data_IF_767735407114
#
_entry.id   IF_767735407114
#
_cell.length_a   1.000
_cell.length_b   1.000
_cell.length_c   1.000
_cell.angle_alpha   90.00
_cell.angle_beta   90.00
_cell.angle_gamma   90.00
#
_symmetry.space_group_name_H-M   'P 1'
#
loop_
_entity.id
_entity.type
_entity.pdbx_description
1 polymer ?
#
# COMPACT_ATOMS: atom_id res chain seq x y z
N UNK A 1 3.09 -17.97 -14.90
CA UNK A 1 4.40 -17.72 -14.82
C UNK A 1 4.56 -16.46 -13.99
N UNK A 2 6.20 -16.08 -13.85
CA UNK A 2 7.01 -14.81 -12.92
C UNK A 2 7.51 -13.75 -13.84
N UNK A 3 7.31 -12.84 -13.86
CA UNK A 3 7.78 -11.85 -14.51
C UNK A 3 8.48 -10.81 -13.73
N UNK A 4 9.59 -9.98 -13.72
CA UNK A 4 10.16 -8.71 -13.13
C UNK A 4 11.63 -8.88 -12.65
N UNK A 5 12.39 -8.43 -12.74
CA UNK A 5 13.90 -8.31 -12.18
C UNK A 5 13.45 -8.68 -10.39
N UNK A 6 12.69 -8.19 -10.03
CA UNK A 6 12.24 -8.19 -8.88
C UNK A 6 12.12 -9.79 -7.67
N UNK A 7 12.19 -10.39 -8.78
CA UNK A 7 11.76 -12.13 -8.47
C UNK A 7 13.24 -12.74 -8.06
N UNK A 8 13.93 -12.38 -8.65
CA UNK A 8 15.38 -13.04 -8.03
C UNK A 8 16.30 -12.51 -7.24
N UNK A 9 15.90 -10.87 -7.56
CA UNK A 9 17.04 -9.89 -6.80
C UNK A 9 15.73 -8.49 -6.54
N UNK A 10 15.48 -9.48 -4.72
CA UNK A 10 14.38 -8.64 -4.28
C UNK A 10 14.53 -7.05 -3.85
N UNK A 11 13.61 -6.25 -4.00
CA UNK A 11 13.70 -5.57 -3.37
C UNK A 11 13.12 -4.99 -2.17
N UNK A 12 13.58 -5.87 -0.50
CA UNK A 12 13.41 -5.80 0.21
C UNK A 12 13.73 -4.96 1.81
N UNK A 13 14.19 -3.79 1.18
CA UNK A 13 14.41 -2.63 2.36
C UNK A 13 14.84 -1.62 1.49
N UNK A 14 14.92 -0.66 2.69
CA UNK A 14 15.54 1.14 2.13
C UNK A 14 17.25 0.67 1.83
N UNK A 15 17.21 1.73 1.23
CA UNK A 15 18.57 2.06 0.61
C UNK A 15 19.26 3.05 1.40
N UNK A 16 20.57 3.18 1.34
CA UNK A 16 21.37 4.27 2.37
C UNK A 16 21.73 3.43 3.79
N UNK A 17 21.55 4.13 4.48
CA UNK A 17 21.97 3.98 5.95
C UNK A 17 21.04 3.15 6.83
N UNK A 18 19.86 3.24 6.16
CA UNK A 18 18.98 2.03 7.06
C UNK A 18 19.32 0.24 6.26
N UNK A 19 20.09 -0.11 4.90
CA UNK A 19 20.57 -0.77 4.59
C UNK A 19 20.55 -1.82 6.10
N UNK A 20 20.63 -3.13 6.34
CA UNK A 20 20.73 -4.45 6.88
C UNK A 20 21.65 -5.55 6.26
N UNK A 21 22.49 -6.20 6.68
CA UNK A 21 23.46 -7.15 6.04
C UNK A 21 22.46 -8.78 6.82
N UNK A 22 21.38 -8.61 5.75
CA UNK A 22 20.64 -10.00 6.51
C UNK A 22 21.16 -11.23 6.33
N UNK A 23 20.86 -12.02 6.97
CA UNK A 23 21.74 -13.53 6.75
C UNK A 23 21.14 -14.54 5.86
N UNK A 24 19.92 -14.09 5.55
CA UNK A 24 19.11 -14.85 4.50
C UNK A 24 18.45 -13.69 4.02
N UNK A 25 17.82 -13.91 2.93
CA UNK A 25 16.92 -12.89 2.08
C UNK A 25 16.17 -14.18 1.32
N UNK A 26 14.91 -14.53 1.35
CA UNK A 26 14.03 -15.21 0.19
C UNK A 26 13.93 -14.38 -0.85
N UNK A 27 13.82 -15.41 -2.10
CA UNK A 27 13.26 -14.64 -3.20
C UNK A 27 12.14 -15.45 -3.52
N UNK A 28 11.44 -14.21 -4.65
CA UNK A 28 10.33 -14.93 -5.05
C UNK A 28 9.80 -16.31 -5.54
N UNK A 29 11.08 -16.43 -6.67
CA UNK A 29 11.43 -17.82 -7.34
C UNK A 29 11.37 -18.81 -6.75
N UNK A 30 11.94 -18.66 -5.47
CA UNK A 30 12.30 -19.94 -4.44
C UNK A 30 11.03 -20.04 -3.83
N UNK A 31 10.36 -19.35 -3.18
CA UNK A 31 9.17 -19.39 -2.41
C UNK A 31 8.22 -20.00 -3.18
N UNK A 32 7.87 -19.63 -4.60
CA UNK A 32 7.04 -20.20 -5.56
C UNK A 32 7.40 -21.64 -5.84
N UNK A 33 8.05 -22.14 -6.01
CA UNK A 33 8.72 -23.42 -6.03
C UNK A 33 8.37 -24.56 -4.68
N UNK A 34 8.59 -23.92 -3.69
CA UNK A 34 8.22 -24.19 -2.77
C UNK A 34 6.76 -24.38 -2.12
N UNK A 35 6.32 -23.21 -2.84
CA UNK A 35 4.56 -23.05 -2.43
C UNK A 35 3.31 -24.46 -3.39
N UNK A 36 4.13 -25.33 -4.20
CA UNK A 36 3.46 -26.10 -4.88
C UNK A 36 3.05 -25.75 -5.95
N UNK A 37 2.82 -24.66 -6.13
CA UNK A 37 1.98 -24.05 -7.62
C UNK A 37 3.27 -24.48 -8.88
N UNK A 38 2.19 -24.87 -10.22
CA UNK A 38 3.29 -25.11 -11.80
C UNK A 38 3.91 -23.96 -12.14
N UNK A 39 4.74 -23.50 -11.58
CA UNK A 39 5.85 -22.66 -12.09
C UNK A 39 6.19 -23.17 -13.79
N UNK A 40 5.61 -22.45 -14.65
CA UNK A 40 6.06 -22.19 -16.30
C UNK A 40 7.27 -21.95 -16.47
N UNK A 41 7.84 -20.58 -15.63
CA UNK A 41 8.83 -20.32 -16.31
C UNK A 41 9.11 -18.53 -15.70
N UNK A 42 10.12 -18.10 -15.53
CA UNK A 42 10.81 -16.83 -15.50
C UNK A 42 11.10 -16.04 -16.22
N UNK A 43 11.19 -14.74 -16.44
CA UNK A 43 11.66 -13.87 -17.17
C UNK A 43 11.93 -12.59 -16.79
N UNK A 44 13.40 -12.08 -16.81
CA UNK A 44 13.52 -10.65 -15.98
C UNK A 44 12.53 -9.51 -16.24
N UNK A 45 12.31 -9.62 -17.66
CA UNK A 45 11.00 -8.16 -18.53
C UNK A 45 11.61 -6.96 -18.48
N UNK A 46 12.53 -6.58 -17.50
CA UNK A 46 12.97 -5.30 -17.75
C UNK A 46 14.13 -5.07 -17.17
N UNK A 47 14.62 -3.82 -17.73
CA UNK A 47 15.99 -3.24 -16.96
C UNK A 47 15.64 -2.55 -15.39
N UNK A 48 16.47 -3.05 -14.30
CA UNK A 48 16.14 -1.73 -13.45
C UNK A 48 16.29 -0.57 -13.40
N UNK A 49 17.13 0.20 -13.93
CA UNK A 49 17.80 1.35 -13.96
C UNK A 49 16.89 2.04 -14.54
N UNK A 50 15.54 1.33 -15.53
CA UNK A 50 14.90 1.81 -16.60
C UNK A 50 15.27 2.09 -17.57
N UNK A 51 16.23 1.45 -18.64
CA UNK A 51 16.52 1.33 -19.46
C UNK A 51 15.50 0.90 -20.46
N UNK A 52 15.18 1.04 -21.86
CA UNK A 52 14.67 0.19 -22.51
C UNK A 52 15.17 -0.79 -22.76
N UNK A 53 14.45 -2.47 -23.10
CA UNK A 53 15.07 -3.59 -23.56
C UNK A 53 14.04 -4.20 -24.23
N UNK A 54 13.95 -4.22 -25.89
CA UNK A 54 12.87 -4.49 -25.95
C UNK A 54 12.54 -6.30 -26.24
N UNK A 55 13.95 -7.10 -25.88
CA UNK A 55 14.37 -8.38 -26.32
C UNK A 55 13.65 -9.07 -25.02
N UNK A 56 13.90 -8.23 -23.91
CA UNK A 56 13.30 -8.61 -22.15
C UNK A 56 12.25 -8.89 -22.57
N UNK A 57 11.23 -7.73 -23.32
CA UNK A 57 9.77 -7.23 -23.08
C UNK A 57 9.32 -8.25 -24.02
N UNK A 58 9.54 -8.38 -25.12
CA UNK A 58 9.30 -9.49 -26.07
C UNK A 58 9.40 -11.23 -25.44
N UNK A 59 10.30 -11.39 -24.85
CA UNK A 59 10.79 -12.86 -23.85
C UNK A 59 8.89 -12.86 -23.18
N UNK A 60 9.13 -11.75 -21.84
CA UNK A 60 8.21 -11.49 -21.15
C UNK A 60 6.71 -12.00 -21.39
N UNK A 61 6.83 -11.66 -22.92
CA UNK A 61 5.19 -11.33 -23.23
C UNK A 61 4.78 -12.42 -24.12
N UNK A 62 5.80 -13.27 -24.61
CA UNK A 62 6.25 -14.73 -25.50
C UNK A 62 5.52 -16.01 -24.14
N UNK A 63 6.49 -15.24 -22.74
CA UNK A 63 6.20 -16.73 -21.78
C UNK A 63 4.55 -15.98 -21.31
N UNK A 64 4.67 -15.23 -21.10
CA UNK A 64 2.56 -14.37 -20.23
C UNK A 64 1.91 -15.26 -21.08
N UNK A 65 1.84 -15.52 -22.78
CA UNK A 65 1.24 -16.09 -23.70
C UNK A 65 0.88 -17.36 -23.50
N UNK A 66 1.33 -18.07 -22.62
CA UNK A 66 1.44 -19.36 -22.20
C UNK A 66 1.20 -19.88 -20.98
N UNK A 67 0.34 -19.33 -20.18
CA UNK A 67 0.26 -19.23 -19.07
C UNK A 67 -1.43 -19.07 -18.52
N UNK A 68 -1.81 -19.87 -17.53
CA UNK A 68 -3.28 -19.39 -17.19
C UNK A 68 -2.76 -18.07 -16.61
N UNK A 69 -1.95 -17.51 -15.22
CA UNK A 69 -1.30 -16.07 -14.66
C UNK A 69 -0.39 -15.78 -14.69
N UNK A 70 -0.31 -14.80 -14.40
CA UNK A 70 1.34 -14.21 -14.82
C UNK A 70 1.22 -13.11 -13.23
N UNK A 71 2.25 -13.46 -12.33
CA UNK A 71 2.65 -12.89 -11.68
C UNK A 71 3.53 -11.75 -12.02
N UNK A 72 3.68 -10.69 -11.51
CA UNK A 72 4.48 -9.24 -12.49
C UNK A 72 4.61 -8.65 -11.54
N UNK A 73 6.37 -8.99 -10.80
CA UNK A 73 6.67 -8.22 -9.95
C UNK A 73 7.62 -7.07 -10.19
N UNK A 74 6.38 -5.82 -10.12
CA UNK A 74 7.33 -4.11 -10.36
C UNK A 74 7.33 -4.05 -9.06
N UNK A 75 8.03 -2.63 -8.58
CA UNK A 75 8.67 -1.96 -8.46
C UNK A 75 9.34 -0.69 -8.12
N UNK A 76 9.90 0.32 -7.44
CA UNK A 76 11.11 1.32 -7.28
C UNK A 76 12.48 0.46 -6.78
N UNK A 77 13.37 0.78 -7.49
CA UNK A 77 14.77 0.58 -7.27
C UNK A 77 15.51 1.55 -5.98
N UNK A 78 16.67 0.98 -5.48
CA UNK A 78 17.31 1.33 -4.75
C UNK A 78 17.83 3.26 -4.78
N UNK A 79 18.03 3.61 -5.89
CA UNK A 79 18.12 4.95 -6.29
C UNK A 79 16.90 5.67 -6.21
N UNK A 80 15.82 5.20 -7.08
CA UNK A 80 14.72 5.88 -6.84
C UNK A 80 14.29 6.12 -4.89
N UNK A 81 14.86 5.04 -4.30
CA UNK A 81 14.47 5.44 -2.75
C UNK A 81 15.30 5.32 -1.81
N UNK A 82 16.49 6.04 -2.26
CA UNK A 82 17.61 5.80 -1.41
C UNK A 82 17.58 7.16 -0.33
N UNK A 83 18.19 7.18 0.76
CA UNK A 83 18.01 8.02 1.52
C UNK A 83 19.23 9.11 0.83
N UNK A 84 19.14 10.51 1.46
CA UNK A 84 19.97 11.59 0.57
C UNK A 84 19.30 11.90 -0.56
N UNK A 85 18.55 11.15 -1.24
CA UNK A 85 17.93 11.51 -2.69
C UNK A 85 16.38 11.74 -2.71
N UNK A 86 16.07 12.89 -2.69
CA UNK A 86 14.49 13.39 -3.12
C UNK A 86 14.31 12.74 -4.29
N UNK A 87 13.15 12.45 -4.37
CA UNK A 87 12.26 11.98 -5.61
C UNK A 87 11.81 12.91 -6.52
N UNK A 88 11.90 13.21 -8.07
CA UNK A 88 11.46 13.96 -8.75
C UNK A 88 9.87 13.86 -9.13
N UNK A 89 9.19 12.45 -8.71
CA UNK A 89 8.05 12.13 -9.53
C UNK A 89 7.67 10.79 -8.35
N UNK A 90 6.64 10.28 -8.26
CA UNK A 90 5.60 9.46 -8.06
C UNK A 90 5.39 8.16 -8.49
N UNK A 91 6.17 8.10 -9.59
CA UNK A 91 5.77 6.74 -10.85
C UNK A 91 7.30 5.59 -11.10
N UNK A 92 6.06 4.54 -11.52
CA UNK A 92 6.88 3.56 -11.72
C UNK A 92 8.10 4.10 -13.31
N UNK A 93 9.02 3.66 -13.43
CA UNK A 93 9.74 3.50 -14.85
C UNK A 93 9.00 3.79 -15.62
N UNK A 94 9.33 4.01 -16.95
CA UNK A 94 8.10 3.69 -18.29
C UNK A 94 8.63 2.34 -18.68
N UNK A 95 9.89 1.96 -18.49
CA UNK A 95 10.07 0.12 -19.33
C UNK A 95 9.26 -0.62 -18.28
N UNK A 96 8.96 -0.68 -17.45
CA UNK A 96 8.17 -1.39 -16.59
C UNK A 96 6.62 -1.29 -16.52
N UNK A 97 5.88 0.47 -16.79
CA UNK A 97 4.49 0.11 -17.36
C UNK A 97 4.26 0.09 -19.07
N UNK A 98 5.41 -0.47 -19.73
CA UNK A 98 5.46 -0.73 -21.35
C UNK A 98 5.48 -2.19 -20.90
N UNK A 99 5.89 -2.54 -20.04
CA UNK A 99 5.98 -4.53 -20.20
C UNK A 99 4.82 -4.85 -19.66
N UNK A 100 3.88 -4.18 -18.40
CA UNK A 100 3.36 -3.74 -18.08
C UNK A 100 2.24 -4.15 -18.98
N UNK A 101 1.64 -3.30 -19.85
CA UNK A 101 1.02 -3.37 -21.22
C UNK A 101 1.43 -4.37 -22.19
N UNK A 102 2.72 -4.40 -22.32
CA UNK A 102 2.72 -5.98 -23.18
C UNK A 102 2.37 -7.38 -22.60
N UNK A 103 2.99 -7.60 -21.13
CA UNK A 103 2.20 -8.41 -20.85
C UNK A 103 0.63 -8.59 -20.38
N UNK A 104 -0.14 -7.78 -20.31
CA UNK A 104 -1.64 -7.66 -20.38
C UNK A 104 -2.28 -7.56 -21.51
N UNK A 105 -1.52 -7.19 -22.51
CA UNK A 105 -2.24 -8.16 -24.14
C UNK A 105 -1.94 -9.29 -24.60
N UNK A 106 -1.06 -10.44 -23.97
CA UNK A 106 -0.72 -11.15 -23.89
C UNK A 106 -1.35 -12.18 -23.23
N UNK A 107 -1.70 -11.79 -21.52
CA UNK A 107 -2.56 -12.51 -20.37
C UNK A 107 -3.12 -11.29 -19.96
N UNK A 108 -4.75 -11.39 -19.82
CA UNK A 108 -5.17 -10.42 -18.87
C UNK A 108 -5.04 -10.87 -17.71
N UNK A 109 -4.71 -12.22 -17.15
CA UNK A 109 -4.77 -12.50 -15.44
C UNK A 109 -3.31 -11.80 -15.79
N UNK A 110 -2.73 -10.57 -15.92
CA UNK A 110 -2.13 -10.11 -14.96
C UNK A 110 -2.15 -9.56 -13.56
N UNK A 111 -1.29 -10.71 -12.42
CA UNK A 111 -1.17 -10.26 -11.01
C UNK A 111 -0.24 -9.38 -11.41
N UNK A 112 -0.02 -7.99 -10.57
CA UNK A 112 1.19 -6.77 -10.16
C UNK A 112 1.23 -7.10 -8.65
N UNK A 113 2.59 -7.87 -8.08
CA UNK A 113 3.37 -7.54 -7.18
C UNK A 113 3.59 -6.44 -6.72
N UNK A 114 3.78 -5.63 -6.32
CA UNK A 114 4.71 -4.08 -6.13
C UNK A 114 5.48 -3.75 -5.03
N UNK A 115 6.55 -3.74 -5.21
CA UNK A 115 7.53 -3.51 -4.31
C UNK A 115 8.00 -2.31 -4.25
N UNK A 116 7.53 -0.95 -3.36
CA UNK A 116 7.96 0.10 -3.24
C UNK A 116 8.05 0.42 -1.46
N UNK A 117 8.73 2.07 -0.99
CA UNK A 117 8.48 2.13 0.61
C UNK A 117 7.60 3.16 0.63
N UNK A 118 7.27 3.91 -0.63
CA UNK A 118 6.69 4.99 -0.60
C UNK A 118 5.14 4.49 -1.78
N UNK A 119 4.06 5.56 -1.58
CA UNK A 119 2.80 5.77 -2.51
C UNK A 119 3.30 6.18 -4.19
N UNK A 120 3.14 5.69 -4.59
CA UNK A 120 3.13 5.53 -6.48
C UNK A 120 1.55 6.28 -6.82
N UNK A 121 1.87 6.74 -8.02
CA UNK A 121 0.88 7.22 -8.79
C UNK A 121 0.48 5.75 -9.65
N UNK A 122 -0.64 5.72 -10.21
CA UNK A 122 -1.54 4.20 -10.18
C UNK A 122 -2.16 4.11 -11.59
N UNK A 123 -2.06 5.29 -12.72
CA UNK A 123 -2.96 5.23 -13.77
C UNK A 123 -2.67 4.20 -15.02
N UNK A 124 -1.86 3.10 -14.51
CA UNK A 124 -1.67 1.98 -15.25
C UNK A 124 -2.60 0.94 -14.54
N UNK A 125 -3.35 0.72 -13.53
CA UNK A 125 -4.14 0.01 -12.68
C UNK A 125 -4.94 -0.96 -13.90
N UNK A 126 -5.62 -0.22 -14.69
CA UNK A 126 -5.98 -0.35 -15.55
C UNK A 126 -5.69 -1.62 -16.46
N UNK A 127 -4.82 -2.09 -16.31
CA UNK A 127 -3.74 -3.05 -16.90
C UNK A 127 -3.32 -4.11 -15.75
N UNK A 128 -3.70 -4.16 -15.14
CA UNK A 128 -3.61 -5.61 -14.28
C UNK A 128 -5.04 -5.93 -13.63
N UNK A 129 -5.73 -6.73 -13.01
CA UNK A 129 -6.42 -7.44 -12.48
C UNK A 129 -6.46 -7.79 -11.23
N UNK A 130 -5.21 -8.08 -10.61
CA UNK A 130 -5.17 -7.34 -9.04
C UNK A 130 -3.73 -6.91 -9.13
N UNK A 131 -3.38 -5.98 -7.96
CA UNK A 131 -2.50 -5.23 -6.99
C UNK A 131 -2.52 -5.82 -5.37
N UNK A 132 -1.53 -6.93 -5.44
CA UNK A 132 -0.36 -6.51 -4.03
C UNK A 132 0.32 -5.90 -4.12
N UNK A 133 0.13 -4.90 -2.94
CA UNK A 133 1.36 -4.19 -2.81
C UNK A 133 2.34 -4.52 -0.93
N UNK A 134 3.27 -5.51 -1.62
CA UNK A 134 4.34 -5.85 -0.74
C UNK A 134 5.20 -5.04 -0.14
N UNK A 135 5.17 -3.46 -0.14
CA UNK A 135 6.16 -2.72 0.88
C UNK A 135 7.73 -2.92 0.87
N UNK A 136 8.45 -2.59 1.49
CA UNK A 136 9.53 -3.39 1.49
C UNK A 136 9.84 -4.38 2.94
N UNK A 137 9.04 -5.32 2.58
CA UNK A 137 8.67 -6.51 3.25
C UNK A 137 9.94 -7.29 3.80
N UNK A 138 11.06 -6.66 4.06
CA UNK A 138 12.18 -7.27 4.94
C UNK A 138 12.88 -8.42 4.25
N UNK A 139 13.55 -9.77 4.59
CA UNK A 139 14.58 -10.34 4.46
C UNK A 139 12.86 -11.95 3.90
N UNK A 140 12.15 -12.20 4.43
CA UNK A 140 11.36 -13.31 4.40
C UNK A 140 9.77 -12.43 3.73
N UNK A 141 10.02 -11.06 3.09
CA UNK A 141 8.79 -10.73 2.70
C UNK A 141 8.35 -11.33 1.53
N UNK A 142 9.41 -12.04 0.79
CA UNK A 142 8.65 -12.80 -0.78
C UNK A 142 7.87 -14.06 -0.25
N UNK A 143 8.33 -14.60 0.60
CA UNK A 143 7.39 -15.61 1.16
C UNK A 143 6.77 -15.58 1.46
N UNK A 144 6.25 -14.52 2.30
CA UNK A 144 4.97 -13.50 2.86
C UNK A 144 4.03 -13.16 1.48
N UNK A 145 4.48 -12.86 0.58
CA UNK A 145 3.69 -12.60 -0.76
C UNK A 145 3.08 -13.77 -1.06
N UNK A 146 3.93 -14.73 -1.42
CA UNK A 146 3.74 -15.88 -1.85
C UNK A 146 2.55 -16.63 -1.32
N UNK A 147 2.52 -16.40 0.03
CA UNK A 147 1.52 -17.04 1.45
C UNK A 147 0.12 -16.41 0.88
N UNK A 148 0.18 -15.01 0.39
CA UNK A 148 -0.84 -14.04 0.53
C UNK A 148 -1.41 -14.30 -1.10
N UNK A 149 -0.62 -14.65 -2.45
CA UNK A 149 -0.94 -14.94 -3.83
C UNK A 149 -2.16 -16.53 -3.82
N UNK A 150 -1.20 -17.54 -2.77
CA UNK A 150 -1.51 -18.77 -2.71
C UNK A 150 -3.03 -18.67 -2.29
N UNK A 151 -3.38 -17.76 -1.26
CA UNK A 151 -3.93 -17.62 -0.04
C UNK A 151 -4.45 -18.42 1.40
N UNK A 152 -2.40 -19.06 1.35
CA UNK A 152 -2.18 -20.18 2.40
C UNK A 152 -2.42 -19.08 4.08
N UNK A 153 -2.53 -17.59 3.38
CA UNK A 153 -2.55 -16.13 4.35
C UNK A 153 -3.61 -15.46 3.47
N UNK A 154 -5.00 -14.96 4.34
CA UNK A 154 -6.13 -13.98 4.02
C UNK A 154 -5.50 -12.52 4.23
N UNK A 155 -4.99 -11.65 3.04
CA UNK A 155 -4.70 -10.07 3.81
C UNK A 155 -5.47 -9.36 4.72
N UNK A 156 -4.58 -8.38 5.19
CA UNK A 156 -5.18 -8.07 6.55
C UNK A 156 -4.97 -6.45 6.95
N UNK A 157 -3.75 -6.05 5.73
CA UNK A 157 -2.82 -5.14 6.05
C UNK A 157 -4.41 -3.94 5.21
N UNK A 158 -3.90 -2.82 5.93
CA UNK A 158 -3.71 -1.25 5.42
C UNK A 158 -3.03 -0.43 5.41
N UNK A 159 -3.43 0.11 4.23
CA UNK A 159 -2.49 1.08 3.80
C UNK A 159 -2.20 1.91 4.76
N UNK A 160 -1.13 2.76 5.29
CA UNK A 160 -0.68 4.00 6.25
C UNK A 160 -0.86 5.23 5.37
N UNK A 161 -1.07 5.34 4.73
CA UNK A 161 -1.10 6.73 3.21
C UNK A 161 -1.90 6.72 2.45
N UNK A 162 -2.15 7.68 2.64
CA UNK A 162 -2.91 7.93 1.02
C UNK A 162 -2.11 7.89 0.02
N UNK A 163 -2.62 7.32 -0.65
CA UNK A 163 -1.81 7.07 -2.19
C UNK A 163 -2.89 8.39 -3.61
N UNK A 164 -2.06 9.51 -3.81
CA UNK A 164 -2.66 10.50 -4.76
C UNK A 164 -2.83 10.10 -6.26
N UNK A 165 -3.78 10.38 -6.52
CA UNK A 165 -3.95 10.14 -8.29
C UNK A 165 -2.42 10.45 -9.15
N UNK A 166 -2.16 11.78 -8.86
CA UNK A 166 -0.97 12.01 -9.24
C UNK A 166 -0.03 13.38 -8.59
N UNK A 167 1.27 13.47 -8.49
CA UNK A 167 1.81 14.26 -7.67
C UNK A 167 1.81 15.29 -7.59
N UNK A 168 0.96 16.01 -8.15
CA UNK A 168 0.25 17.38 -8.47
C UNK A 168 -1.04 17.86 -7.75
N UNK A 169 -1.46 16.71 -7.13
CA UNK A 169 -2.35 16.82 -5.90
C UNK A 169 -2.13 16.19 -4.85
N UNK A 170 -0.69 16.47 -4.28
CA UNK A 170 0.05 16.12 -3.01
C UNK A 170 0.00 17.71 -2.09
N UNK A 171 -0.44 17.80 -1.33
CA UNK A 171 0.06 18.71 -0.39
C UNK A 171 1.05 19.40 -0.31
N UNK A 172 2.54 19.07 -0.39
CA UNK A 172 3.57 19.46 -0.36
C UNK A 172 4.37 20.05 -1.88
N UNK A 173 3.67 19.36 -2.65
CA UNK A 173 4.65 19.32 -4.26
C UNK A 173 5.21 20.94 -4.50
N UNK A 174 4.71 21.82 -4.33
CA UNK A 174 5.25 23.35 -4.18
C UNK A 174 6.25 23.57 -3.61
N UNK A 175 6.30 22.95 -2.08
CA UNK A 175 7.16 23.25 -0.79
C UNK A 175 8.26 22.14 -0.64
N UNK A 176 8.09 20.83 -1.64
CA UNK A 176 9.35 19.71 -0.99
C UNK A 176 10.44 19.98 -1.68
N UNK A 177 11.37 19.52 -1.26
CA UNK A 177 12.75 19.60 -1.52
C UNK A 177 13.13 20.62 -0.90
N UNK A 178 12.21 21.99 -0.71
CA UNK A 178 12.79 23.30 -0.76
C UNK A 178 13.57 23.67 -1.75
N UNK A 179 13.51 25.20 -1.17
CA UNK A 179 14.11 26.21 -2.03
C UNK A 179 15.48 27.16 -1.29
N UNK A 180 16.54 26.96 -1.59
CA UNK A 180 17.51 27.48 -0.46
C UNK A 180 17.92 27.38 0.67
N UNK A 181 17.86 27.94 1.51
CA UNK A 181 17.77 27.80 2.89
C UNK A 181 16.75 27.69 4.29
N UNK A 182 15.97 27.63 3.82
CA UNK A 182 14.64 27.83 4.17
C UNK A 182 13.65 26.93 3.50
N UNK A 183 12.92 25.89 4.58
CA UNK A 183 11.86 25.22 4.22
C UNK A 183 10.58 25.32 4.81
N UNK A 184 9.41 25.44 3.88
CA UNK A 184 8.07 25.14 4.64
C UNK A 184 7.48 24.16 4.48
N UNK A 185 6.86 24.01 5.79
CA UNK A 185 6.20 22.77 6.43
C UNK A 185 4.48 23.68 6.21
N UNK A 186 4.18 24.09 5.16
CA UNK A 186 3.01 24.94 4.90
C UNK A 186 1.54 23.58 5.49
N UNK A 187 1.71 22.57 5.07
CA UNK A 187 0.60 21.33 5.34
C UNK A 187 -0.12 21.83 6.37
N UNK A 188 0.73 21.81 7.71
CA UNK A 188 0.30 22.04 9.16
C UNK A 188 0.15 20.48 9.97
N UNK A 189 -1.24 20.54 10.00
CA UNK A 189 -2.20 19.53 10.33
C UNK A 189 -2.67 18.57 9.32
N UNK A 190 -2.86 19.49 7.97
CA UNK A 190 -3.29 18.55 7.02
C UNK A 190 -2.23 18.21 5.78
N UNK A 191 -1.68 16.87 5.99
CA UNK A 191 -0.98 15.81 5.73
C UNK A 191 -2.01 14.52 5.28
N UNK A 192 -1.29 13.89 4.47
CA UNK A 192 -2.34 12.76 4.48
C UNK A 192 -3.78 12.83 4.09
N UNK A 193 -4.43 11.75 4.27
CA UNK A 193 -5.80 11.68 4.78
C UNK A 193 -6.56 12.89 5.28
N UNK A 194 -5.91 13.59 5.93
CA UNK A 194 -6.90 15.02 6.70
C UNK A 194 -6.70 15.92 5.41
N UNK A 195 -5.46 16.41 4.50
CA UNK A 195 -5.76 16.99 3.70
C UNK A 195 -6.60 16.82 2.28
N UNK A 196 -6.23 15.41 1.65
CA UNK A 196 -7.41 14.83 0.67
C UNK A 196 -8.59 15.08 0.70
N UNK A 197 -9.32 14.31 2.24
CA UNK A 197 -11.10 15.08 2.30
C UNK A 197 -11.33 15.52 3.13
N UNK A 198 -10.17 16.60 3.64
CA UNK A 198 -10.67 18.19 3.88
C UNK A 198 -10.95 19.06 2.60
N UNK A 199 -10.08 18.71 1.62
CA UNK A 199 -9.66 19.56 0.66
C UNK A 199 -10.82 19.27 -0.40
N UNK A 200 -11.53 17.60 -0.18
CA UNK A 200 -12.12 17.01 -1.09
C UNK A 200 -11.17 16.38 -2.38
N UNK A 201 -9.96 16.40 -2.29
CA UNK A 201 -9.39 15.79 -3.28
C UNK A 201 -9.43 14.29 -3.58
N UNK A 202 -10.14 14.22 -5.36
CA UNK A 202 -9.76 12.75 -5.11
C UNK A 202 -8.66 11.61 -5.18
N UNK A 203 -8.45 10.33 -4.68
CA UNK A 203 -7.30 9.89 -4.56
C UNK A 203 -7.47 8.34 -5.57
N UNK A 204 -6.36 7.63 -5.58
CA UNK A 204 -6.35 6.42 -5.70
C UNK A 204 -6.79 5.81 -4.90
N UNK A 205 -6.26 5.20 -3.65
CA UNK A 205 -6.23 4.56 -2.58
C UNK A 205 -6.30 5.21 -1.50
N UNK A 206 -7.30 5.43 -0.39
CA UNK A 206 -7.24 5.97 0.56
C UNK A 206 -6.56 5.75 2.09
N UNK A 207 -6.02 6.60 2.97
CA UNK A 207 -5.78 5.81 4.36
C UNK A 207 -6.28 4.79 4.66
N UNK A 208 -6.12 3.50 5.11
CA UNK A 208 -7.02 3.22 5.91
C UNK A 208 -7.62 1.51 5.07
N UNK A 209 -6.99 1.51 3.80
CA UNK A 209 -7.72 1.12 2.18
C UNK A 209 -6.69 -0.41 2.65
N UNK A 210 -7.23 -1.66 2.27
CA UNK A 210 -6.78 -2.52 1.41
C UNK A 210 -8.37 -3.98 2.02
N UNK A 211 -8.25 -4.85 0.83
CA UNK A 211 -8.88 -5.42 0.61
C UNK A 211 -8.80 -7.06 1.99
N UNK A 212 -9.66 -7.84 1.34
CA UNK A 212 -9.38 -9.38 2.01
C UNK A 212 -10.11 -10.20 1.37
N UNK A 213 -9.58 -11.73 1.11
CA UNK A 213 -10.38 -12.76 0.95
C UNK A 213 -11.43 -13.00 1.55
N UNK A 214 -11.98 -12.69 3.15
CA UNK A 214 -13.32 -12.62 2.94
C UNK A 214 -13.86 -11.16 3.21
N UNK A 215 -15.28 -10.98 3.94
CA UNK A 215 -16.11 -9.99 4.15
C UNK A 215 -16.55 -9.79 5.46
N UNK A 216 -16.55 -8.08 6.00
CA UNK A 216 -16.87 -8.05 7.19
C UNK A 216 -18.03 -7.15 7.13
N UNK A 217 -18.84 -7.25 7.97
CA UNK A 217 -20.48 -5.98 8.68
C UNK A 217 -20.17 -5.83 10.10
N UNK A 218 -20.65 -4.65 9.69
CA UNK A 218 -20.52 -3.90 11.39
C UNK A 218 -21.94 -3.66 11.80
N UNK A 219 -22.48 -3.37 13.06
CA UNK A 219 -23.37 -3.70 13.40
C UNK A 219 -23.37 -3.14 14.83
N UNK A 220 -24.45 -2.80 15.50
CA UNK A 220 -24.84 -2.09 17.01
C UNK A 220 -23.65 -1.17 17.58
N UNK A 221 -23.40 -0.67 16.82
CA UNK A 221 -22.70 0.83 17.40
C UNK A 221 -23.07 1.51 18.46
N UNK A 222 -22.43 1.37 19.81
CA UNK A 222 -22.63 2.31 20.73
C UNK A 222 -21.30 2.98 20.87
N UNK A 223 -21.54 4.48 21.10
CA UNK A 223 -20.82 5.42 21.50
C UNK A 223 -20.81 6.20 22.63
N UNK A 224 -20.22 6.60 23.51
CA UNK A 224 -20.20 7.56 24.41
C UNK A 224 -19.03 8.07 24.53
N UNK A 225 -18.54 9.23 25.54
CA UNK A 225 -16.98 10.43 25.96
C UNK A 225 -16.03 9.79 25.87
N UNK A 226 -15.80 8.16 26.36
CA UNK A 226 -14.65 7.26 26.88
C UNK A 226 -14.44 6.37 25.75
N UNK A 227 -15.30 5.75 24.82
CA UNK A 227 -15.51 4.13 24.10
C UNK A 227 -16.53 4.54 23.06
N UNK A 228 -15.91 3.55 22.02
CA UNK A 228 -17.23 3.19 20.99
C UNK A 228 -17.02 2.07 21.18
N UNK A 229 -18.08 0.87 21.08
CA UNK A 229 -18.43 -0.62 21.06
C UNK A 229 -19.28 -0.63 19.90
N UNK A 230 -18.76 -1.88 19.33
CA UNK A 230 -19.32 -2.32 17.94
C UNK A 230 -19.23 -3.66 17.83
N UNK A 231 -20.17 -4.43 17.20
CA UNK A 231 -19.99 -6.08 16.71
C UNK A 231 -19.34 -5.81 15.20
N UNK A 232 -18.37 -7.26 15.20
CA UNK A 232 -17.56 -7.20 14.03
C UNK A 232 -18.38 -8.44 13.55
N UNK A 233 -18.40 -8.81 12.13
CA UNK A 233 -19.02 -10.28 12.15
C UNK A 233 -18.31 -9.96 10.61
N UNK A 234 -17.75 -11.35 10.16
CA UNK A 234 -17.19 -12.53 8.95
C UNK A 234 -18.43 -12.93 8.14
N UNK A 235 -18.36 -12.43 7.40
CA UNK A 235 -19.80 -12.36 6.67
C UNK A 235 -19.27 -12.96 5.49
N UNK A 236 -18.47 -13.71 4.93
CA UNK A 236 -17.49 -14.82 3.98
C UNK A 236 -17.60 -16.39 4.84
N UNK A 237 -16.84 -17.05 3.92
CA UNK A 237 -16.25 -18.59 4.31
C UNK A 237 -15.16 -18.84 4.39
N UNK A 238 -14.00 -17.61 4.98
CA UNK A 238 -12.68 -18.08 5.17
C UNK A 238 -12.41 -17.45 6.30
N UNK A 239 -11.66 -17.45 7.27
CA UNK A 239 -11.33 -17.11 8.58
C UNK A 239 -10.25 -15.46 7.84
N UNK A 240 -10.54 -14.82 8.37
CA UNK A 240 -9.67 -13.56 8.31
C UNK A 240 -9.61 -12.26 9.04
N UNK A 241 -8.81 -11.45 9.16
CA UNK A 241 -8.37 -10.45 9.64
C UNK A 241 -9.24 -8.94 9.75
N UNK A 242 -9.77 -8.09 10.54
CA UNK A 242 -10.22 -6.74 10.08
C UNK A 242 -9.59 -5.60 10.87
N UNK A 243 -9.28 -4.69 10.35
CA UNK A 243 -9.09 -3.12 11.20
C UNK A 243 -10.18 -2.41 11.51
N UNK A 244 -10.32 -2.30 12.22
CA UNK A 244 -11.56 -1.47 13.00
C UNK A 244 -10.92 -0.42 12.99
N UNK A 245 -11.30 0.92 12.36
CA UNK A 245 -10.96 1.98 12.43
C UNK A 245 -12.02 3.52 12.78
N UNK A 246 -11.67 3.81 13.92
CA UNK A 246 -12.55 4.72 14.49
C UNK A 246 -11.82 6.25 13.98
N UNK A 247 -12.99 7.11 13.25
CA UNK A 247 -12.67 8.15 12.96
C UNK A 247 -13.67 9.42 14.06
N UNK A 248 -13.21 10.90 14.56
CA UNK A 248 -14.35 11.08 14.89
C UNK A 248 -13.82 12.72 14.16
N UNK A 249 -15.10 13.16 13.41
CA UNK A 249 -15.50 14.23 12.74
C UNK A 249 -16.19 15.66 13.90
N UNK A 250 -15.96 16.83 13.54
CA UNK A 250 -16.69 17.89 14.34
C UNK A 250 -16.98 19.07 13.53
N UNK A 251 -18.17 18.75 12.85
CA UNK A 251 -18.76 19.40 11.82
C UNK A 251 -18.98 21.29 12.08
N UNK A 252 -19.31 21.22 13.38
CA UNK A 252 -19.65 22.62 14.12
C UNK A 252 -18.21 22.81 14.55
N UNK A 253 -17.01 22.83 14.35
CA UNK A 253 -16.27 23.14 14.94
C UNK A 253 -16.05 24.61 15.15
N UNK A 254 -15.21 25.22 16.16
CA UNK A 254 -15.52 26.70 15.81
C UNK A 254 -14.12 27.17 15.60
N UNK A 255 -12.72 26.14 15.29
CA UNK A 255 -11.74 26.73 14.81
C UNK A 255 -12.03 25.27 13.24
N UNK A 256 -11.08 25.74 12.29
CA UNK A 256 -10.72 25.20 11.02
C UNK A 256 -10.21 23.63 11.82
N UNK A 257 -10.82 22.60 11.13
CA UNK A 257 -10.42 21.40 11.46
C UNK A 257 -10.46 20.19 10.55
N UNK A 258 -9.30 18.99 10.71
CA UNK A 258 -9.80 18.15 9.43
C UNK A 258 -10.90 17.32 9.23
N UNK A 259 -11.71 17.28 8.05
CA UNK A 259 -13.25 16.38 7.83
C UNK A 259 -13.02 15.52 9.16
N UNK A 260 -12.43 14.63 9.13
CA UNK A 260 -12.37 13.52 10.50
C UNK A 260 -11.00 13.55 10.72
N UNK A 261 -10.80 12.40 11.82
CA UNK A 261 -9.37 11.85 12.28
C UNK A 261 -9.57 11.03 13.07
N UNK A 262 -8.59 9.91 12.94
CA UNK A 262 -8.50 8.62 13.37
C UNK A 262 -7.74 8.81 14.91
N UNK A 263 -9.14 8.05 15.77
CA UNK A 263 -8.86 8.58 17.35
C UNK A 263 -8.50 7.24 17.92
N UNK A 264 -8.45 5.79 17.47
CA UNK A 264 -8.63 4.39 17.50
C UNK A 264 -8.41 3.51 16.65
N UNK A 265 -7.70 2.57 16.53
CA UNK A 265 -8.26 0.97 15.88
C UNK A 265 -8.26 -0.31 16.50
N UNK A 266 -8.54 -1.30 16.13
CA UNK A 266 -8.28 -2.55 16.67
C UNK A 266 -8.10 -3.61 15.28
N UNK A 267 -7.46 -4.44 15.34
CA UNK A 267 -7.54 -5.52 14.82
C UNK A 267 -8.16 -6.76 15.51
N UNK A 268 -9.17 -7.50 14.14
CA UNK A 268 -9.77 -8.18 15.30
C UNK A 268 -9.47 -9.86 14.10
N UNK A 269 -9.27 -10.87 15.22
CA UNK A 269 -9.71 -11.99 14.09
C UNK A 269 -10.79 -12.93 13.70
N UNK A 270 -11.61 -12.96 12.98
CA UNK A 270 -12.96 -13.50 13.10
C UNK A 270 -12.42 -15.13 11.96
N UNK A 271 -13.25 -16.08 12.33
CA UNK A 271 -13.18 -17.25 11.88
C UNK A 271 -14.21 -17.18 10.67
N UNK A 272 -14.64 -17.85 9.61
CA UNK A 272 -15.83 -17.96 8.88
C UNK A 272 -17.59 -17.72 9.62
N UNK A 273 -18.31 -16.86 9.39
CA UNK A 273 -19.10 -16.70 10.26
C UNK A 273 -19.27 -16.12 12.05
N UNK A 274 -18.15 -16.03 12.01
CA UNK A 274 -17.81 -15.91 13.55
C UNK A 274 -17.98 -14.09 13.54
N UNK A 275 -19.24 -13.71 15.08
CA UNK A 275 -18.92 -12.55 15.46
C UNK A 275 -18.03 -11.97 16.64
N UNK A 276 -17.82 -10.37 16.45
CA UNK A 276 -16.64 -10.67 18.26
C UNK A 276 -17.72 -8.91 17.91
N UNK A 277 -17.63 -8.88 19.60
CA UNK A 277 -17.58 -6.86 20.25
C UNK A 277 -16.43 -6.72 20.02
N UNK A 278 -16.31 -5.36 19.53
CA UNK A 278 -14.99 -4.70 19.85
C UNK A 278 -15.07 -3.51 20.28
N UNK A 279 -14.98 -2.65 21.19
CA UNK A 279 -14.48 -1.44 22.19
C UNK A 279 -13.25 -1.26 21.76
N UNK A 280 -13.37 0.40 21.58
CA UNK A 280 -12.07 0.90 21.03
C UNK A 280 -12.51 2.40 22.23
N UNK A 281 -11.32 2.40 23.18
CA UNK A 281 -11.19 3.51 23.99
C UNK A 281 -10.57 4.83 23.64
N UNK A 282 -11.08 6.05 24.36
CA UNK A 282 -11.21 7.30 23.88
C UNK A 282 -10.37 7.69 24.76
N UNK A 283 -9.65 8.30 24.72
CA UNK A 283 -8.54 9.43 25.69
C UNK A 283 -9.77 10.74 25.87
N UNK A 284 -8.58 11.69 26.60
CA UNK A 284 -9.01 12.97 26.43
C UNK A 284 -9.07 13.88 25.74
N UNK A 285 -8.15 13.55 24.71
CA UNK A 285 -7.54 14.26 23.96
C UNK A 285 -8.64 13.93 22.28
N UNK A 286 -9.17 13.00 22.43
CA UNK A 286 -10.23 12.43 21.34
C UNK A 286 -10.52 13.87 20.77
N UNK A 287 -11.12 14.72 21.67
CA UNK A 287 -12.03 15.10 21.41
C UNK A 287 -11.71 16.79 21.17
N UNK A 288 -10.62 17.29 21.54
CA UNK A 288 -9.80 18.04 21.94
C UNK A 288 -8.72 18.56 20.50
N UNK A 289 -8.69 19.90 20.52
CA UNK A 289 -7.41 20.42 19.37
C UNK A 289 -6.85 21.22 20.71
N UNK A 290 -5.13 21.33 19.65
CA UNK A 290 -4.23 22.35 20.55
C UNK A 290 -4.18 23.63 19.84
N UNK A 291 -4.95 24.61 21.21
CA UNK A 291 -4.85 26.07 20.38
C UNK A 291 -3.85 26.64 21.13
N UNK A 292 -2.71 27.20 19.57
CA UNK A 292 -1.32 27.76 19.60
C UNK A 292 -2.02 29.16 20.43
N UNK A 293 -3.25 29.64 20.80
CA UNK A 293 -2.86 31.05 20.94
C UNK A 293 -2.88 30.96 22.86
N UNK A 294 -3.99 29.77 22.99
CA UNK A 294 -3.33 29.59 24.76
C UNK A 294 -2.54 28.90 25.03
N UNK A 295 -1.85 28.09 24.50
CA UNK A 295 -0.77 26.72 24.78
C UNK A 295 -1.20 26.02 25.54
N UNK A 296 -2.48 25.45 24.69
CA UNK A 296 -3.08 24.22 25.37
C UNK A 296 -4.54 23.75 24.71
N UNK A 297 -4.70 22.44 25.51
CA UNK A 297 -5.76 21.70 24.84
C UNK A 297 -7.00 22.34 25.10
N UNK A 298 -8.21 22.40 24.30
CA UNK A 298 -9.25 22.87 24.26
C UNK A 298 -10.11 21.94 23.12
#
# INVERSE_FOLDING_TARGET
AVIGDFVETPRYQGAGSSAVNSIKVDTFLECLKESGLNSVGFATGFDRQGKPDAAKKAEAAALAAKVDVVLLCLGLDEIKESEGLDRADMKLADNQIELLQAVQQANPNTVVVLSAGASLETPWLTHCKALVYGALGGQAGAGAMVDVLTGKVNPSGKLAETWANAYEHTPAKDNFAGKGRTVQYREGLYVGYRYYQTAGVPVAFPFGYGLSYTSFAYSDLKADAHSVTLTVKNTGNRAGSEIVQLYIAKPDAKVFRPAQELKAFAKVQLAAGESKTVTLTLDDKAFRYWNTKTDSWE
#
